data_IF_737491107662
#
_entry.id   IF_737491107662
#
_cell.length_a   1.000
_cell.length_b   1.000
_cell.length_c   1.000
_cell.angle_alpha   90.00
_cell.angle_beta   90.00
_cell.angle_gamma   90.00
#
_symmetry.space_group_name_H-M   'P 1'
#
loop_
_entity.id
_entity.type
_entity.pdbx_description
1 polymer ?
#
# COMPACT_ATOMS: atom_id res chain seq x y z
N UNK A 1 12.13 3.29 23.45
CA UNK A 1 11.59 3.16 22.76
C UNK A 1 11.51 2.81 22.40
N UNK A 2 11.68 2.92 22.46
CA UNK A 2 11.37 2.55 21.61
C UNK A 2 10.82 2.14 21.37
N UNK A 3 10.99 1.67 21.62
CA UNK A 3 10.57 1.81 20.49
C UNK A 3 9.69 1.09 20.10
N UNK A 4 9.88 1.42 20.34
CA UNK A 4 9.57 1.42 19.24
C UNK A 4 9.13 0.63 19.30
N UNK A 5 8.72 0.52 19.72
CA UNK A 5 8.41 0.11 19.23
C UNK A 5 8.00 -1.18 18.69
N UNK A 6 7.78 -1.06 18.40
CA UNK A 6 7.14 -0.98 17.83
C UNK A 6 6.95 -1.99 17.18
N UNK A 7 7.49 -2.20 18.05
CA UNK A 7 6.97 -2.88 17.22
C UNK A 7 6.95 -3.07 16.16
N UNK A 8 6.51 -4.19 16.00
CA UNK A 8 5.73 -5.47 14.95
C UNK A 8 5.34 -4.64 13.98
N UNK A 9 5.33 -2.82 14.15
CA UNK A 9 4.50 -2.04 12.63
C UNK A 9 5.83 -2.06 12.09
N UNK A 10 6.80 -2.56 12.39
CA UNK A 10 8.41 -2.07 11.98
C UNK A 10 8.56 -2.57 10.44
N UNK A 11 7.81 -3.33 9.99
CA UNK A 11 7.92 -4.14 9.05
C UNK A 11 7.30 -3.95 7.85
N UNK A 12 5.92 -3.05 8.53
CA UNK A 12 5.02 -2.65 7.57
C UNK A 12 5.57 -2.37 5.90
N UNK A 13 6.06 -1.60 6.31
CA UNK A 13 6.49 -0.47 5.15
C UNK A 13 8.03 -1.52 4.03
N UNK A 14 7.87 -2.59 4.70
CA UNK A 14 9.60 -3.20 3.99
C UNK A 14 9.30 -3.94 3.01
N UNK A 15 7.96 -3.82 3.14
CA UNK A 15 7.04 -5.00 1.29
C UNK A 15 6.80 -4.00 0.86
N UNK A 16 6.23 -4.39 -0.40
CA UNK A 16 5.23 -3.49 -1.60
C UNK A 16 3.93 -3.84 -0.78
N UNK A 17 3.17 -4.93 -0.50
CA UNK A 17 1.78 -5.39 -0.33
C UNK A 17 2.01 -4.36 1.68
N UNK A 18 3.26 -4.12 2.52
CA UNK A 18 2.96 -3.55 3.59
C UNK A 18 2.82 -2.19 3.10
N UNK A 19 3.41 -1.32 2.23
CA UNK A 19 3.12 -0.12 2.14
C UNK A 19 2.27 -0.23 1.20
N UNK A 20 1.40 -0.71 0.80
CA UNK A 20 -0.02 -0.49 0.06
C UNK A 20 -1.27 -0.35 0.84
N UNK A 21 -1.11 -1.15 2.14
CA UNK A 21 -2.05 -1.23 3.12
C UNK A 21 -2.00 0.25 3.73
N UNK A 22 -0.50 0.38 4.32
CA UNK A 22 0.06 1.39 5.14
C UNK A 22 -0.46 3.03 3.92
N UNK A 23 -0.45 2.91 3.15
CA UNK A 23 -1.24 4.23 2.35
C UNK A 23 -2.63 4.23 2.15
N UNK A 24 -3.21 3.37 2.07
CA UNK A 24 -4.42 2.99 2.14
C UNK A 24 -5.47 3.52 3.19
N UNK A 25 -4.55 2.58 4.17
CA UNK A 25 -5.41 3.09 5.73
C UNK A 25 -5.20 4.51 5.88
N UNK A 26 -3.73 5.51 5.65
CA UNK A 26 -3.78 6.87 6.21
C UNK A 26 -4.70 7.42 4.56
N UNK A 27 -5.04 6.91 4.00
CA UNK A 27 -6.10 7.69 3.19
C UNK A 27 -7.87 7.24 3.48
N UNK A 28 -7.64 6.36 4.52
CA UNK A 28 -8.95 6.05 5.48
C UNK A 28 -9.93 4.94 4.37
N UNK A 29 -9.81 4.68 3.58
CA UNK A 29 -10.61 3.93 2.64
C UNK A 29 -10.52 2.48 2.34
N UNK A 30 -11.18 1.42 2.45
CA UNK A 30 -11.39 0.03 2.64
C UNK A 30 -10.66 -0.43 1.83
N UNK A 31 -10.30 -1.73 1.55
CA UNK A 31 -10.00 -2.62 0.32
C UNK A 31 -11.52 -2.62 -0.31
N UNK A 32 -12.20 -2.90 0.17
CA UNK A 32 -13.81 -2.81 -1.42
C UNK A 32 -13.98 -1.95 -2.20
N UNK A 33 -13.03 -0.21 -1.22
CA UNK A 33 -13.41 0.91 -1.98
C UNK A 33 -12.26 1.06 -2.89
N UNK A 34 -10.56 0.83 -2.53
CA UNK A 34 -9.56 0.74 -3.20
C UNK A 34 -9.90 -0.05 -4.43
N UNK A 35 -10.24 -1.54 -4.42
CA UNK A 35 -10.19 -2.51 -5.26
C UNK A 35 -11.22 -1.44 -6.16
N UNK A 36 -12.70 -1.42 -5.78
CA UNK A 36 -13.27 -0.71 -6.79
C UNK A 36 -12.75 0.35 -7.37
N UNK A 37 -12.66 1.62 -6.81
CA UNK A 37 -11.68 2.59 -7.18
C UNK A 37 -10.72 1.94 -8.79
N UNK A 38 -9.74 1.26 -8.75
CA UNK A 38 -8.72 0.64 -9.17
C UNK A 38 -9.43 -0.29 -10.30
N UNK A 39 -10.69 -0.85 -10.00
CA UNK A 39 -11.30 -1.80 -10.95
C UNK A 39 -10.93 -3.34 -10.85
N UNK A 40 -10.73 -3.81 -10.01
CA UNK A 40 -9.91 -4.73 -9.51
C UNK A 40 -10.53 -5.47 -8.38
N UNK A 41 -11.04 -7.00 -8.21
CA UNK A 41 -11.57 -7.57 -7.19
C UNK A 41 -11.03 -7.54 -6.42
N UNK A 42 -11.46 -7.45 -4.58
CA UNK A 42 -11.37 -7.33 -3.33
C UNK A 42 -10.39 -7.95 -3.11
N UNK A 43 -10.11 -9.46 -3.30
CA UNK A 43 -9.50 -10.60 -3.09
C UNK A 43 -8.11 -10.26 -3.89
N UNK A 44 -8.49 -9.49 -5.07
CA UNK A 44 -7.09 -9.42 -5.88
C UNK A 44 -6.19 -8.26 -5.19
N UNK A 45 -6.67 -7.20 -4.39
CA UNK A 45 -6.46 -6.33 -3.66
C UNK A 45 -5.72 -6.77 -2.43
N UNK A 46 -6.56 -7.73 -1.56
CA UNK A 46 -6.21 -7.97 -0.73
C UNK A 46 -5.15 -8.73 -0.83
N UNK A 47 -4.94 -10.06 -1.75
CA UNK A 47 -3.63 -10.61 -2.72
C UNK A 47 -2.59 -10.04 -2.37
N UNK A 48 -2.27 -8.84 -3.12
CA UNK A 48 -1.71 -7.27 -2.78
C UNK A 48 -0.92 -7.09 -1.50
N UNK A 49 -1.86 -7.02 -0.93
CA UNK A 49 -1.86 -5.97 0.93
C UNK A 49 -1.00 -7.08 1.82
N UNK A 50 -1.21 -8.51 1.12
CA UNK A 50 -0.87 -9.64 1.87
C UNK A 50 0.58 -10.47 1.41
N UNK A 51 1.22 -9.80 0.45
CA UNK A 51 2.24 -10.17 -0.49
C UNK A 51 2.06 -11.66 -1.09
N UNK A 52 0.40 -11.71 -1.36
CA UNK A 52 0.64 -13.17 -2.07
C UNK A 52 0.81 -12.86 -3.46
N UNK A 53 0.40 -11.25 -3.81
CA UNK A 53 0.63 -11.61 -5.30
C UNK A 53 1.13 -10.19 -5.65
N UNK A 54 2.14 -9.75 -6.47
CA UNK A 54 2.08 -8.16 -6.73
C UNK A 54 1.52 -8.05 -8.20
N UNK A 55 1.36 -7.07 -7.53
CA UNK A 55 0.84 -6.06 -9.00
C UNK A 55 1.81 -5.45 -10.19
N UNK A 56 0.94 -5.65 -11.41
CA UNK A 56 1.57 -5.44 -12.62
C UNK A 56 2.71 -3.95 -12.48
N UNK A 57 2.93 -3.78 -13.56
CA UNK A 57 3.64 -1.86 -13.57
C UNK A 57 2.39 -1.82 -13.68
N UNK A 58 1.69 -1.59 -14.29
CA UNK A 58 0.20 -0.67 -15.07
C UNK A 58 -0.68 0.03 -14.16
N UNK A 59 -0.87 -1.24 -13.02
CA UNK A 59 -1.61 -1.30 -11.68
C UNK A 59 -0.95 -0.34 -10.73
N UNK A 60 0.71 -0.46 -10.57
CA UNK A 60 1.58 0.23 -9.55
C UNK A 60 1.33 2.00 -10.17
N UNK A 61 1.33 1.95 -11.15
CA UNK A 61 1.09 3.41 -11.67
C UNK A 61 -0.44 4.28 -11.04
N UNK A 62 -1.30 3.00 -11.21
CA UNK A 62 -2.57 3.51 -11.19
C UNK A 62 -3.06 3.59 -9.54
N UNK A 63 -2.42 3.00 -8.74
CA UNK A 63 -2.33 2.63 -7.23
C UNK A 63 -1.79 3.47 -6.88
N UNK A 64 -0.84 4.13 -6.89
CA UNK A 64 -0.44 5.09 -6.34
C UNK A 64 -1.10 6.65 -6.53
N UNK A 65 -1.61 6.65 -7.75
CA UNK A 65 -2.61 7.64 -7.57
C UNK A 65 -4.15 7.48 -7.21
N UNK A 66 -4.52 5.91 -6.99
CA UNK A 66 -5.30 5.92 -5.97
C UNK A 66 -5.02 6.58 -4.73
N UNK A 67 -3.47 5.95 -3.93
CA UNK A 67 -3.50 5.72 -3.10
C UNK A 67 -2.61 7.33 -2.28
N UNK A 68 -2.17 8.19 -3.37
CA UNK A 68 -1.68 9.46 -3.77
C UNK A 68 -0.31 9.41 -2.56
N UNK A 69 0.18 8.34 -3.56
CA UNK A 69 1.70 8.54 -2.92
C UNK A 69 2.86 8.26 -4.42
N UNK A 70 3.81 8.37 -4.27
CA UNK A 70 4.66 8.55 -5.62
C UNK A 70 5.00 6.79 -5.71
N UNK A 71 5.04 6.33 -6.90
CA UNK A 71 5.35 4.55 -7.74
C UNK A 71 6.53 4.36 -6.99
N UNK A 72 7.82 5.54 -6.56
CA UNK A 72 8.87 5.40 -6.60
C UNK A 72 8.98 5.02 -4.73
N UNK A 73 7.57 4.87 -4.20
CA UNK A 73 8.00 5.47 -2.65
C UNK A 73 7.29 3.52 -2.83
N UNK A 74 6.12 3.45 -3.73
CA UNK A 74 5.37 1.92 -3.19
C UNK A 74 6.56 1.10 -3.05
N UNK A 75 7.46 1.20 -4.40
CA UNK A 75 8.61 -0.17 -5.05
C UNK A 75 9.72 0.30 -3.87
N UNK A 76 9.62 1.24 -3.12
CA UNK A 76 11.51 1.25 -2.39
C UNK A 76 11.13 1.77 -1.46
N UNK A 77 9.92 2.30 -1.05
CA UNK A 77 10.04 2.96 0.77
C UNK A 77 10.59 4.28 0.20
N UNK A 78 11.17 4.77 -0.76
CA UNK A 78 11.63 5.96 -0.32
C UNK A 78 11.04 6.75 -1.13
N UNK A 79 10.83 8.53 -1.11
CA UNK A 79 10.09 9.22 -1.86
C UNK A 79 8.86 9.75 -1.09
N UNK A 80 7.92 10.48 -1.55
CA UNK A 80 6.84 10.79 -0.83
C UNK A 80 5.51 9.46 -0.53
N UNK A 81 5.70 9.46 0.28
CA UNK A 81 4.44 8.22 1.15
C UNK A 81 3.15 9.22 1.23
N UNK A 82 2.14 7.79 1.97
CA UNK A 82 0.72 8.80 2.61
C UNK A 82 1.56 10.00 3.79
N UNK A 83 0.54 10.80 3.47
CA UNK A 83 0.51 11.75 4.32
C UNK A 83 -0.62 11.79 5.39
N UNK A 84 -0.45 11.87 6.31
CA UNK A 84 -1.19 11.56 7.65
C UNK A 84 -2.31 12.67 7.51
#
# INVERSE_FOLDING_TARGET
>A
MSNRTFEPVYGIDDTIGGRISLARDARDISVDEAAQILGVEPATWSAWENDRAEPRSNRIDMMAGVLQVSVTWLLSGQGAGPRW
#
